data_IF_131128420030
#
_entry.id   IF_131128420030
#
_cell.length_a   1.000
_cell.length_b   1.000
_cell.length_c   1.000
_cell.angle_alpha   90.00
_cell.angle_beta   90.00
_cell.angle_gamma   90.00
#
_symmetry.space_group_name_H-M   'P 1'
#
loop_
_entity.id
_entity.type
_entity.pdbx_description
1 polymer ?
#
# COMPACT_ATOMS: atom_id res chain seq x y z
N UNK A 1 47.31 -36.26 26.55
CA UNK A 1 47.15 -34.56 27.12
C UNK A 1 48.27 -34.07 26.40
N UNK A 2 47.46 -33.26 25.16
CA UNK A 2 46.03 -32.26 25.26
C UNK A 2 45.06 -32.53 24.51
N UNK A 3 43.90 -32.62 24.85
CA UNK A 3 42.56 -32.59 23.58
C UNK A 3 42.24 -31.59 24.41
N UNK A 4 41.25 -30.54 23.43
CA UNK A 4 39.94 -29.65 23.76
C UNK A 4 41.29 -28.41 23.37
N UNK A 5 40.63 -27.32 22.47
CA UNK A 5 39.73 -26.89 22.16
C UNK A 5 39.69 -25.90 20.55
N UNK A 6 38.86 -26.35 20.08
CA UNK A 6 37.94 -24.81 19.13
C UNK A 6 37.75 -25.70 17.89
N UNK A 7 36.44 -25.80 18.10
CA UNK A 7 35.72 -26.38 16.94
C UNK A 7 34.24 -26.17 17.53
N UNK A 8 33.58 -24.71 17.83
CA UNK A 8 32.49 -24.26 18.27
C UNK A 8 32.13 -22.97 18.11
N UNK A 9 32.41 -21.97 16.78
CA UNK A 9 32.29 -20.68 16.64
C UNK A 9 31.74 -20.51 15.20
N UNK A 10 31.67 -21.56 14.83
CA UNK A 10 31.01 -21.36 13.18
C UNK A 10 29.57 -21.93 12.70
N UNK A 11 28.78 -22.11 13.93
CA UNK A 11 27.12 -22.26 13.79
C UNK A 11 26.38 -21.25 14.25
N UNK A 12 26.86 -20.47 15.03
CA UNK A 12 25.92 -19.36 15.51
C UNK A 12 25.25 -18.20 15.09
N UNK A 13 26.06 -18.09 13.20
CA UNK A 13 25.65 -16.92 12.47
C UNK A 13 24.65 -16.81 10.83
N UNK A 14 23.87 -18.19 10.88
CA UNK A 14 23.06 -18.58 10.07
C UNK A 14 21.26 -18.31 9.87
N UNK A 15 21.26 -17.87 11.65
CA UNK A 15 19.98 -18.30 12.08
C UNK A 15 19.18 -17.26 12.09
N UNK A 16 19.86 -15.77 12.41
CA UNK A 16 19.22 -14.80 12.64
C UNK A 16 19.12 -13.79 10.98
N UNK A 17 20.06 -13.79 10.53
CA UNK A 17 19.83 -13.10 9.18
C UNK A 17 18.71 -12.98 8.53
N UNK A 18 18.52 -14.42 8.19
CA UNK A 18 16.86 -14.36 7.15
C UNK A 18 15.66 -14.16 7.45
N UNK A 19 15.57 -13.70 8.68
CA UNK A 19 14.11 -13.40 9.26
C UNK A 19 13.84 -12.04 9.27
N UNK A 20 14.76 -11.06 9.57
CA UNK A 20 14.59 -9.39 9.59
C UNK A 20 15.12 -8.65 8.05
N UNK A 21 15.74 -9.86 7.50
CA UNK A 21 15.70 -9.16 5.89
C UNK A 21 14.45 -9.81 5.32
N UNK A 22 13.56 -10.67 5.49
CA UNK A 22 12.59 -10.72 4.88
C UNK A 22 11.73 -10.32 5.18
N UNK A 23 11.65 -9.71 6.71
CA UNK A 23 10.57 -8.55 6.95
C UNK A 23 11.00 -7.31 6.25
N UNK A 24 11.79 -6.91 6.67
CA UNK A 24 12.59 -5.52 5.89
C UNK A 24 11.71 -5.60 4.57
N UNK A 25 12.63 -6.86 3.42
CA UNK A 25 12.24 -6.78 2.31
C UNK A 25 10.83 -6.91 2.38
N UNK A 26 9.62 -7.47 2.89
CA UNK A 26 7.91 -7.33 2.59
C UNK A 26 7.85 -6.21 3.18
N UNK A 27 7.82 -5.64 3.89
CA UNK A 27 7.60 -4.24 4.48
C UNK A 27 7.97 -2.76 3.00
N UNK A 28 9.22 -2.73 2.62
CA UNK A 28 10.03 -2.72 1.64
C UNK A 28 8.70 -2.24 0.29
N UNK A 29 8.96 -3.40 -0.14
CA UNK A 29 8.74 -3.90 -1.13
C UNK A 29 7.01 -4.03 -1.52
N UNK A 30 6.05 -4.36 -0.35
CA UNK A 30 4.87 -4.73 -0.29
C UNK A 30 3.78 -3.43 0.68
N UNK A 31 4.45 -3.73 1.68
CA UNK A 31 3.54 -3.06 2.76
C UNK A 31 3.51 -1.36 2.41
N UNK A 32 4.74 -0.37 1.51
CA UNK A 32 5.24 0.77 1.30
C UNK A 32 3.83 1.01 0.48
N UNK A 33 4.06 0.51 -0.20
CA UNK A 33 3.39 0.85 -2.09
C UNK A 33 1.92 0.02 -1.65
N UNK A 34 1.57 -0.99 -0.92
CA UNK A 34 0.52 -1.21 -0.69
C UNK A 34 -0.08 0.15 0.32
N UNK A 35 0.48 0.24 1.24
CA UNK A 35 -0.16 1.74 2.29
C UNK A 35 -0.27 3.18 1.27
N UNK A 36 0.32 3.34 0.79
CA UNK A 36 0.47 4.74 -0.54
C UNK A 36 -0.90 4.24 -1.39
N UNK A 37 -1.22 2.89 -1.79
CA UNK A 37 -2.16 2.70 -2.55
C UNK A 37 -3.55 2.65 -2.25
N UNK A 38 -3.80 2.20 -0.58
CA UNK A 38 -4.20 2.39 0.22
C UNK A 38 -5.13 4.05 0.30
N UNK A 39 -3.99 4.58 0.60
CA UNK A 39 -3.96 6.59 1.03
C UNK A 39 -4.45 7.45 -0.06
N UNK A 40 -4.12 6.53 -1.55
CA UNK A 40 -4.73 7.64 -2.77
C UNK A 40 -6.25 6.83 -3.06
N UNK A 41 -6.77 5.61 -2.49
CA UNK A 41 -8.00 5.13 -2.88
C UNK A 41 -8.99 5.58 -1.63
N UNK A 42 -8.38 5.88 -0.58
CA UNK A 42 -9.15 6.82 0.38
C UNK A 42 -9.18 8.00 -0.19
N UNK A 43 -8.42 9.01 -0.37
CA UNK A 43 -8.31 10.02 -1.11
C UNK A 43 -9.78 10.26 -1.72
N UNK A 44 -9.83 9.39 -3.04
CA UNK A 44 -11.27 9.78 -3.82
C UNK A 44 -12.25 8.71 -3.09
N UNK A 45 -12.38 7.77 -2.17
CA UNK A 45 -13.55 7.38 -1.73
C UNK A 45 -14.26 8.89 -0.54
N UNK A 46 -12.83 9.01 0.12
CA UNK A 46 -13.18 9.98 1.17
C UNK A 46 -13.83 11.43 0.15
N UNK A 47 -13.66 11.59 -1.00
CA UNK A 47 -14.69 12.50 -1.76
C UNK A 47 -15.75 12.49 -1.95
N UNK A 48 -15.79 10.87 -2.20
CA UNK A 48 -17.25 10.54 -2.83
C UNK A 48 -18.23 10.80 -1.32
N UNK A 49 -17.49 10.06 -0.02
CA UNK A 49 -18.21 10.17 1.03
C UNK A 49 -18.68 11.51 1.36
N UNK A 50 -17.78 12.85 1.40
CA UNK A 50 -18.47 13.87 1.38
C UNK A 50 -19.28 14.76 0.60
N UNK A 51 -19.34 13.92 -0.66
CA UNK A 51 -20.26 14.57 -1.48
C UNK A 51 -21.82 14.17 -1.43
N UNK A 52 -21.90 12.62 -0.88
CA UNK A 52 -22.84 11.95 -0.44
C UNK A 52 -23.46 12.89 0.71
N UNK A 53 -22.69 13.25 1.64
CA UNK A 53 -22.66 13.39 2.80
C UNK A 53 -23.26 14.92 2.66
N UNK A 54 -22.74 15.74 1.80
CA UNK A 54 -23.30 17.31 1.29
C UNK A 54 -24.53 17.06 1.04
N UNK A 55 -24.81 16.07 0.13
CA UNK A 55 -25.90 16.18 -0.47
C UNK A 55 -27.41 15.33 0.14
N UNK A 56 -26.57 14.66 1.31
CA UNK A 56 -28.00 14.14 2.16
C UNK A 56 -27.89 15.88 3.28
N UNK A 57 -27.01 16.75 3.25
CA UNK A 57 -27.11 18.13 4.83
C UNK A 57 -27.80 18.96 3.59
N UNK A 58 -27.84 19.16 2.93
CA UNK A 58 -28.49 20.19 1.98
C UNK A 58 -29.88 19.55 1.30
N UNK A 59 -30.34 17.95 1.88
CA UNK A 59 -31.80 17.90 1.80
C UNK A 59 -32.32 17.46 0.43
N UNK A 60 -31.00 17.13 -0.43
CA UNK A 60 -31.04 16.43 -2.29
C UNK A 60 -31.46 15.37 -1.81
N UNK A 61 -30.24 14.47 -0.78
CA UNK A 61 -30.82 13.34 -0.98
C UNK A 61 -31.94 12.61 0.37
N UNK A 62 -32.81 12.13 0.23
CA UNK A 62 -33.86 11.22 1.60
C UNK A 62 -33.01 11.12 2.97
N UNK A 63 -32.01 10.02 2.12
CA UNK A 63 -30.92 9.02 3.33
C UNK A 63 -29.13 9.66 2.85
N UNK A 64 -28.66 9.07 3.72
CA UNK A 64 -27.38 8.96 3.62
C UNK A 64 -26.70 7.58 3.37
N UNK A 65 -26.63 6.96 2.03
CA UNK A 65 -26.26 5.91 1.68
C UNK A 65 -25.53 5.76 0.77
N UNK A 66 -24.17 4.63 1.35
CA UNK A 66 -23.24 4.47 0.43
C UNK A 66 -23.17 2.92 -0.10
N UNK A 67 -23.57 3.18 -1.97
CA UNK A 67 -23.84 2.44 -2.58
C UNK A 67 -22.33 1.65 -3.04
N UNK A 68 -22.33 0.45 -3.34
CA UNK A 68 -21.08 -0.28 -4.00
C UNK A 68 -20.74 0.28 -5.46
N UNK A 69 -21.30 1.24 -5.97
CA UNK A 69 -21.15 1.70 -7.21
C UNK A 69 -20.14 3.20 -6.71
N UNK A 70 -20.58 3.59 -5.28
CA UNK A 70 -19.24 4.40 -5.34
C UNK A 70 -17.90 4.05 -4.69
N UNK A 71 -17.70 2.98 -4.11
CA UNK A 71 -16.41 2.32 -4.07
C UNK A 71 -16.10 2.10 -5.47
N UNK A 72 -16.95 1.55 -6.31
CA UNK A 72 -16.43 1.14 -7.64
C UNK A 72 -15.77 2.50 -8.41
N UNK A 73 -16.57 3.50 -8.17
CA UNK A 73 -16.05 4.54 -9.23
C UNK A 73 -14.57 5.47 -8.23
N UNK A 74 -14.64 5.44 -6.49
CA UNK A 74 -13.27 5.51 -6.04
C UNK A 74 -12.33 4.84 -6.87
N UNK A 75 -12.53 3.54 -6.60
CA UNK A 75 -11.17 2.45 -7.21
C UNK A 75 -10.80 2.85 -8.76
N UNK A 76 -12.11 3.49 -9.58
CA UNK A 76 -11.94 3.64 -10.85
C UNK A 76 -11.12 5.20 -11.20
N UNK A 77 -11.43 5.83 -10.43
CA UNK A 77 -10.46 7.32 -10.09
C UNK A 77 -9.00 6.84 -9.59
N UNK A 78 -8.90 5.91 -8.72
CA UNK A 78 -7.35 5.76 -8.44
C UNK A 78 -6.98 4.83 -9.53
N UNK A 79 -7.28 4.10 -10.04
CA UNK A 79 -6.74 3.23 -10.83
C UNK A 79 -6.39 3.71 -12.12
N UNK A 80 -7.33 5.28 -12.31
CA UNK A 80 -6.96 6.22 -13.98
C UNK A 80 -5.78 6.88 -13.22
N UNK A 81 -5.47 7.75 -11.42
CA UNK A 81 -4.73 8.14 -11.57
C UNK A 81 -3.24 7.52 -11.59
N UNK A 82 -3.10 6.73 -10.79
CA UNK A 82 -1.58 5.29 -10.70
C UNK A 82 -1.49 4.98 -12.33
N UNK A 83 -2.44 5.01 -13.32
CA UNK A 83 -1.68 5.01 -14.65
C UNK A 83 -1.81 6.06 -15.59
N UNK A 84 -2.20 6.99 -14.97
CA UNK A 84 -1.43 8.18 -15.40
C UNK A 84 0.12 8.81 -15.25
N UNK A 85 -0.05 7.78 -13.54
CA UNK A 85 1.62 8.35 -13.44
C UNK A 85 2.54 7.76 -13.78
N UNK A 86 2.07 6.08 -13.65
CA UNK A 86 2.68 5.49 -14.48
C UNK A 86 3.81 4.99 -15.94
N UNK A 87 2.30 6.20 -16.53
CA UNK A 87 2.70 6.51 -18.01
C UNK A 87 3.62 7.86 -17.64
N UNK A 88 3.64 8.60 -17.18
CA UNK A 88 4.58 9.73 -16.70
C UNK A 88 5.66 9.39 -16.47
N UNK A 89 6.09 8.01 -15.94
CA UNK A 89 7.41 7.67 -15.51
C UNK A 89 8.14 6.80 -16.55
N UNK A 90 6.95 6.09 -17.40
CA UNK A 90 7.65 5.77 -18.43
C UNK A 90 8.17 6.68 -19.80
N UNK A 91 7.10 7.77 -19.96
CA UNK A 91 7.68 9.00 -20.56
C UNK A 91 8.47 9.47 -20.33
N UNK A 92 9.41 9.32 -19.42
CA UNK A 92 10.50 10.44 -18.97
C UNK A 92 11.72 9.45 -18.82
N UNK A 93 11.67 8.49 -19.05
CA UNK A 93 13.00 7.28 -19.10
C UNK A 93 13.37 7.23 -20.47
N UNK A 94 12.14 8.06 -21.74
CA UNK A 94 12.96 8.21 -23.03
C UNK A 94 13.70 9.32 -23.43
N UNK A 95 13.73 10.54 -22.89
CA UNK A 95 14.17 11.96 -22.93
C UNK A 95 15.64 12.35 -22.08
#
# INVERSE_FOLDING_TARGET
MESTTQTQSTEFYTETIGRNQFGENLKTYFLNPLSFGIAGFAAFFSLILFTNLFNYIFGISESFSIEMNDVIMSLTGFVFAAGAKFLEFFSKEEN
#
